data_IF_966200568596
#
_entry.id   IF_966200568596
#
_cell.length_a   1.000
_cell.length_b   1.000
_cell.length_c   1.000
_cell.angle_alpha   90.00
_cell.angle_beta   90.00
_cell.angle_gamma   90.00
#
_symmetry.space_group_name_H-M   'P 1'
#
loop_
_entity.id
_entity.type
_entity.pdbx_description
1 polymer ?
#
# COMPACT_ATOMS: atom_id res chain seq x y z
N UNK A 1 -27.78 -54.16 -44.15
CA UNK A 1 -27.30 -53.14 -43.44
C UNK A 1 -26.96 -53.44 -41.95
N UNK A 2 -25.20 -52.99 -41.61
CA UNK A 2 -24.86 -53.67 -40.58
C UNK A 2 -24.05 -51.60 -40.39
N UNK A 3 -24.46 -51.26 -39.06
CA UNK A 3 -23.56 -50.42 -39.07
C UNK A 3 -21.96 -50.39 -37.96
N UNK A 4 -21.23 -49.34 -38.46
CA UNK A 4 -19.88 -49.64 -38.41
C UNK A 4 -19.47 -49.25 -36.58
N UNK A 5 -18.25 -49.89 -35.84
CA UNK A 5 -18.13 -49.32 -34.96
C UNK A 5 -17.23 -48.05 -34.64
N UNK A 6 -17.55 -47.21 -33.73
CA UNK A 6 -16.83 -45.77 -33.80
C UNK A 6 -15.52 -46.53 -32.69
N UNK A 7 -14.69 -45.64 -33.32
CA UNK A 7 -13.22 -45.46 -32.67
C UNK A 7 -13.54 -44.13 -31.61
N UNK A 8 -13.21 -44.86 -30.49
CA UNK A 8 -13.14 -43.98 -29.00
C UNK A 8 -11.51 -43.70 -29.22
N UNK A 9 -11.58 -42.01 -29.43
CA UNK A 9 -9.93 -41.57 -29.08
C UNK A 9 -9.76 -41.12 -27.45
N UNK A 10 -8.63 -42.12 -27.22
CA UNK A 10 -8.14 -41.52 -25.83
C UNK A 10 -7.14 -40.47 -25.86
N UNK A 11 -7.48 -39.51 -25.52
CA UNK A 11 -6.51 -38.04 -25.13
C UNK A 11 -5.91 -38.59 -23.92
N UNK A 12 -4.29 -38.83 -23.75
CA UNK A 12 -3.40 -38.81 -22.74
C UNK A 12 -3.21 -37.38 -22.58
N UNK A 13 -3.71 -36.84 -21.64
CA UNK A 13 -3.26 -35.61 -20.80
C UNK A 13 -1.53 -35.78 -20.70
N UNK A 14 -1.04 -34.57 -20.75
CA UNK A 14 0.69 -34.74 -20.30
C UNK A 14 1.00 -34.90 -18.83
N UNK A 15 1.42 -35.44 -18.39
CA UNK A 15 2.27 -35.57 -16.93
C UNK A 15 3.13 -34.38 -16.34
N UNK A 16 2.46 -34.11 -14.91
CA UNK A 16 3.07 -32.53 -14.68
C UNK A 16 4.77 -32.76 -14.35
N UNK A 17 5.44 -32.07 -15.17
CA UNK A 17 7.14 -32.30 -14.91
C UNK A 17 7.15 -31.49 -13.47
N UNK A 18 7.75 -32.09 -12.45
CA UNK A 18 8.34 -31.54 -11.95
C UNK A 18 10.04 -30.80 -11.69
N UNK A 19 9.74 -29.64 -11.31
CA UNK A 19 10.54 -28.18 -11.25
C UNK A 19 11.36 -28.58 -10.31
N UNK A 20 12.80 -29.37 -10.20
CA UNK A 20 13.85 -29.85 -9.57
C UNK A 20 13.91 -28.69 -8.59
N UNK A 21 14.82 -28.65 -7.47
CA UNK A 21 14.82 -27.43 -6.59
C UNK A 21 16.34 -26.52 -7.26
N UNK A 22 16.98 -25.70 -6.58
CA UNK A 22 17.44 -24.97 -6.88
C UNK A 22 18.82 -25.27 -6.05
N UNK A 23 20.28 -25.49 -6.48
CA UNK A 23 20.94 -25.75 -6.11
C UNK A 23 21.67 -25.10 -4.81
N UNK A 24 21.41 -26.05 -3.12
CA UNK A 24 22.17 -25.07 -2.17
C UNK A 24 23.52 -24.97 -2.03
N UNK A 25 24.19 -24.15 -2.34
CA UNK A 25 25.25 -23.15 -2.26
C UNK A 25 26.18 -23.84 -1.01
N UNK A 26 27.52 -24.51 -1.42
CA UNK A 26 28.20 -24.92 -0.50
C UNK A 26 29.26 -23.54 -0.36
N UNK A 27 29.22 -22.99 1.39
CA UNK A 27 30.34 -22.29 2.19
C UNK A 27 31.97 -22.55 0.75
N UNK A 28 32.23 -21.13 0.14
CA UNK A 28 33.74 -21.65 -0.40
C UNK A 28 34.44 -20.75 0.49
N UNK A 29 35.94 -21.68 0.62
CA UNK A 29 36.86 -21.51 1.34
C UNK A 29 37.05 -20.39 1.81
N UNK A 30 37.75 -20.27 2.96
CA UNK A 30 38.75 -18.76 3.59
C UNK A 30 39.85 -18.40 2.18
N UNK A 31 39.74 -17.15 1.98
CA UNK A 31 40.82 -16.64 1.24
C UNK A 31 41.70 -16.07 2.38
N UNK A 32 42.67 -16.20 2.34
CA UNK A 32 44.08 -15.70 2.71
C UNK A 32 44.69 -14.72 1.99
N UNK A 33 44.34 -13.52 2.28
CA UNK A 33 45.33 -12.74 1.15
C UNK A 33 45.24 -11.06 1.70
N UNK A 34 46.26 -10.62 2.36
CA UNK A 34 46.35 -9.60 2.92
C UNK A 34 46.45 -8.41 1.36
N UNK A 35 45.41 -7.72 1.92
CA UNK A 35 44.48 -6.13 1.53
C UNK A 35 44.99 -5.16 1.95
N UNK A 36 45.83 -4.42 1.62
CA UNK A 36 46.27 -3.00 2.43
C UNK A 36 45.04 -2.31 2.67
N UNK A 37 44.77 -1.92 4.18
CA UNK A 37 43.78 -0.59 4.32
C UNK A 37 44.25 0.57 4.05
N UNK A 38 43.62 1.27 3.04
CA UNK A 38 43.08 2.77 2.94
C UNK A 38 42.14 3.33 2.10
N UNK A 39 41.97 3.83 2.30
CA UNK A 39 40.88 5.02 3.65
C UNK A 39 39.72 4.72 3.69
N UNK A 40 38.49 4.28 4.77
CA UNK A 40 37.56 4.06 4.78
C UNK A 40 36.64 6.02 4.89
N UNK A 41 36.53 5.78 3.73
CA UNK A 41 35.48 6.70 3.10
C UNK A 41 34.43 6.53 3.71
N UNK A 42 33.63 6.57 5.31
CA UNK A 42 32.73 6.18 6.03
C UNK A 42 31.92 7.84 5.52
N UNK A 43 30.91 7.66 4.08
CA UNK A 43 30.09 8.67 3.65
C UNK A 43 29.09 8.04 3.98
N UNK A 44 28.30 9.06 5.10
CA UNK A 44 26.93 9.84 5.31
C UNK A 44 25.90 9.13 5.43
N UNK A 45 25.76 9.36 7.16
CA UNK A 45 24.21 8.65 7.54
C UNK A 45 23.21 9.29 6.48
N UNK A 46 22.47 8.15 5.65
CA UNK A 46 21.74 8.71 5.03
C UNK A 46 20.10 9.25 5.57
N UNK A 47 20.58 10.52 5.48
CA UNK A 47 19.12 11.50 6.00
C UNK A 47 17.90 10.98 5.29
N UNK A 48 16.67 10.15 5.97
CA UNK A 48 15.87 9.36 5.56
C UNK A 48 15.15 10.49 5.75
N UNK A 49 14.36 11.38 4.07
CA UNK A 49 13.28 12.09 4.20
C UNK A 49 11.88 11.52 4.08
N UNK A 50 11.06 11.59 5.22
CA UNK A 50 9.63 11.11 5.23
C UNK A 50 8.73 12.33 4.17
N UNK A 51 8.40 12.37 3.12
CA UNK A 51 7.39 13.26 2.58
C UNK A 51 5.77 12.38 2.62
N UNK A 52 5.13 13.15 3.05
CA UNK A 52 3.41 12.44 3.28
C UNK A 52 2.64 12.94 2.49
N UNK A 53 2.73 14.11 1.85
CA UNK A 53 2.02 15.15 0.61
C UNK A 53 0.23 15.31 1.85
N UNK A 54 0.15 15.47 3.08
CA UNK A 54 -0.62 15.35 4.27
C UNK A 54 -1.65 16.53 3.49
N UNK A 55 -1.11 17.28 3.29
CA UNK A 55 -1.99 18.47 2.86
C UNK A 55 -3.30 18.28 1.89
N UNK A 56 -2.37 17.67 0.89
CA UNK A 56 -3.23 17.10 -0.13
C UNK A 56 -4.48 15.94 0.04
N UNK A 57 -3.96 15.10 0.93
CA UNK A 57 -5.33 14.13 1.91
C UNK A 57 -6.43 15.19 2.30
N UNK A 58 -6.14 16.02 3.40
CA UNK A 58 -6.82 16.80 4.11
C UNK A 58 -7.64 17.54 3.29
N UNK A 59 -7.60 17.63 1.65
CA UNK A 59 -8.13 18.61 1.00
C UNK A 59 -9.90 17.97 0.90
N UNK A 60 -9.55 16.53 0.77
CA UNK A 60 -10.81 16.02 0.61
C UNK A 60 -11.96 15.65 2.24
N UNK A 61 -11.31 15.78 3.45
CA UNK A 61 -12.11 16.41 4.16
C UNK A 61 -12.88 17.34 4.57
N UNK A 62 -14.15 17.61 5.33
CA UNK A 62 -14.65 18.53 5.90
C UNK A 62 -14.22 19.60 6.24
N UNK A 63 -14.27 20.43 6.22
CA UNK A 63 -13.41 21.83 6.38
C UNK A 63 -13.34 21.96 8.09
N UNK A 64 -13.93 21.28 8.95
CA UNK A 64 -14.15 21.14 10.72
C UNK A 64 -13.04 19.87 10.50
N UNK A 65 -13.14 18.84 9.66
CA UNK A 65 -12.03 18.03 10.31
C UNK A 65 -10.68 17.91 10.11
N UNK A 66 -10.52 18.74 8.57
CA UNK A 66 -9.19 19.19 8.33
C UNK A 66 -8.70 19.91 9.15
N UNK A 67 -9.42 21.10 9.32
CA UNK A 67 -8.92 22.30 10.71
C UNK A 67 -8.49 21.26 12.00
N UNK A 68 -9.24 20.34 12.78
CA UNK A 68 -8.64 19.86 13.57
C UNK A 68 -7.59 18.48 13.73
N UNK A 69 -7.27 18.47 12.85
CA UNK A 69 -6.01 17.53 12.19
C UNK A 69 -4.91 18.24 11.50
N UNK A 70 -5.40 19.49 11.40
CA UNK A 70 -4.20 20.61 11.25
C UNK A 70 -3.53 20.65 12.29
N UNK A 71 -4.11 21.12 13.11
CA UNK A 71 -3.89 21.15 14.60
C UNK A 71 -3.84 20.53 15.59
N UNK A 72 -3.57 18.77 14.97
CA UNK A 72 -3.10 17.92 15.85
C UNK A 72 -1.68 17.99 16.14
N UNK A 73 -0.49 17.86 16.86
CA UNK A 73 0.39 17.56 17.72
C UNK A 73 1.35 16.62 16.79
N UNK A 74 -0.05 15.44 16.41
CA UNK A 74 0.81 13.80 16.48
C UNK A 74 0.31 13.74 14.97
N UNK A 75 0.29 14.83 13.95
CA UNK A 75 -0.59 14.67 12.45
C UNK A 75 0.84 14.20 12.07
N UNK A 76 1.82 14.43 11.90
CA UNK A 76 2.75 13.43 11.15
C UNK A 76 2.82 11.56 11.44
N UNK A 77 2.25 11.33 12.62
CA UNK A 77 1.65 10.17 12.85
C UNK A 77 0.26 9.62 12.56
N UNK A 78 -0.18 10.18 11.55
CA UNK A 78 -1.62 10.24 11.44
C UNK A 78 -1.62 8.55 10.36
N UNK A 79 -2.46 7.81 10.38
CA UNK A 79 -2.34 6.27 9.58
C UNK A 79 -3.83 6.66 8.70
N UNK A 80 -4.67 6.47 9.23
CA UNK A 80 -5.97 6.91 8.36
C UNK A 80 -7.19 7.82 8.69
N UNK A 81 -8.21 8.08 8.23
CA UNK A 81 -9.33 8.94 8.99
C UNK A 81 -10.58 7.70 8.11
N UNK A 82 -11.28 7.95 9.14
CA UNK A 82 -12.41 7.32 8.79
C UNK A 82 -13.81 8.11 9.11
N UNK A 83 -14.45 7.77 7.63
CA UNK A 83 -15.56 8.80 7.60
C UNK A 83 -17.02 7.87 7.62
N UNK A 84 -17.72 7.10 8.50
CA UNK A 84 -19.21 6.25 8.12
C UNK A 84 -20.23 7.38 8.66
N UNK A 85 -21.27 7.31 7.92
CA UNK A 85 -22.57 8.01 7.38
C UNK A 85 -23.30 7.33 8.72
N UNK A 86 -23.54 8.39 9.91
CA UNK A 86 -24.01 8.29 11.09
C UNK A 86 -23.36 7.89 12.31
N UNK A 87 -21.93 8.16 12.05
CA UNK A 87 -21.37 8.11 13.13
C UNK A 87 -20.21 9.24 13.32
N UNK A 88 -19.70 9.11 14.44
CA UNK A 88 -18.59 10.20 14.30
C UNK A 88 -17.30 9.76 13.37
N UNK A 89 -16.39 10.80 13.56
CA UNK A 89 -15.60 10.81 12.27
C UNK A 89 -14.55 10.24 13.32
N UNK A 90 -13.36 9.52 12.83
CA UNK A 90 -12.27 8.92 13.27
C UNK A 90 -10.96 8.75 12.77
N UNK A 91 -9.77 9.17 13.36
CA UNK A 91 -8.94 9.19 13.09
C UNK A 91 -7.82 8.12 13.83
N UNK A 92 -7.00 7.47 12.83
CA UNK A 92 -5.69 6.35 13.79
C UNK A 92 -4.12 7.16 13.91
N UNK A 93 -4.19 7.05 14.61
CA UNK A 93 -2.23 7.18 15.00
C UNK A 93 -1.53 6.32 15.36
N UNK A 94 -0.08 5.86 14.62
CA UNK A 94 0.84 5.22 14.87
C UNK A 94 1.05 5.07 16.63
N UNK A 95 1.38 3.98 17.43
CA UNK A 95 1.28 3.69 18.72
C UNK A 95 0.04 3.78 18.97
N UNK A 96 -1.23 4.16 18.77
CA UNK A 96 -2.02 3.94 19.30
C UNK A 96 -3.20 2.92 19.06
N UNK A 97 -3.90 2.08 20.24
CA UNK A 97 -4.72 1.02 19.78
C UNK A 97 -5.88 1.18 19.58
N UNK A 98 -6.30 2.25 18.83
CA UNK A 98 -7.86 2.55 18.32
C UNK A 98 -8.25 4.00 17.75
N UNK A 99 -9.25 4.28 17.24
CA UNK A 99 -9.78 5.15 16.96
C UNK A 99 -9.99 6.80 17.84
N UNK A 100 -9.40 8.07 17.52
CA UNK A 100 -9.95 8.98 17.98
C UNK A 100 -10.78 10.07 17.55
N UNK A 101 -11.58 9.95 18.02
CA UNK A 101 -12.76 11.19 17.59
C UNK A 101 -12.59 12.37 16.59
N UNK A 102 -12.53 12.97 15.98
CA UNK A 102 -12.46 14.35 15.30
C UNK A 102 -13.01 15.16 15.73
N UNK A 103 -14.15 14.64 15.87
CA UNK A 103 -15.58 15.56 16.37
C UNK A 103 -16.68 14.81 17.37
N UNK A 104 -17.90 15.46 18.29
CA UNK A 104 -18.80 15.06 18.28
C UNK A 104 -20.14 14.43 17.59
N UNK A 105 -20.18 15.15 16.69
CA UNK A 105 -20.83 15.28 15.57
C UNK A 105 -20.91 14.11 14.66
N UNK A 106 -21.92 13.42 13.79
CA UNK A 106 -21.88 12.48 13.04
C UNK A 106 -21.59 12.68 11.58
N UNK A 107 -21.37 11.90 10.54
CA UNK A 107 -20.90 11.98 9.48
C UNK A 107 -22.14 12.09 8.78
N UNK A 108 -22.37 13.19 7.71
CA UNK A 108 -23.70 13.06 7.25
C UNK A 108 -23.51 12.82 5.62
N UNK A 109 -24.78 12.40 4.94
CA UNK A 109 -24.29 11.80 3.75
C UNK A 109 -24.31 13.39 3.14
N UNK A 110 -24.46 14.06 3.19
CA UNK A 110 -23.83 15.72 2.25
C UNK A 110 -22.56 15.62 2.37
N UNK A 111 -21.59 15.54 3.68
CA UNK A 111 -20.46 15.38 3.42
C UNK A 111 -19.76 14.40 2.71
N UNK A 112 -20.29 13.13 2.50
CA UNK A 112 -19.93 11.88 1.79
C UNK A 112 -19.91 12.38 0.67
N UNK A 113 -20.53 12.98 0.58
CA UNK A 113 -20.91 13.09 -1.49
C UNK A 113 -19.96 14.46 -1.70
N UNK A 114 -19.74 15.58 -1.13
CA UNK A 114 -18.33 16.64 -0.82
C UNK A 114 -17.22 16.28 -0.79
N UNK A 115 -17.34 14.92 -0.03
CA UNK A 115 -15.48 14.04 0.14
C UNK A 115 -15.41 13.39 -1.26
N UNK A 116 -16.77 12.64 -1.51
CA UNK A 116 -16.64 11.74 -3.16
C UNK A 116 -16.11 12.85 -4.47
N UNK A 117 -16.73 14.41 -4.40
CA UNK A 117 -16.86 14.81 -5.35
C UNK A 117 -15.18 15.51 -5.23
N UNK A 118 -14.37 15.64 -4.17
CA UNK A 118 -12.90 16.15 -3.87
C UNK A 118 -12.25 15.03 -4.16
N UNK A 119 -12.60 13.49 -4.15
CA UNK A 119 -11.45 12.34 -4.67
C UNK A 119 -11.83 11.94 -6.39
N UNK A 120 -13.31 12.30 -6.37
CA UNK A 120 -13.57 12.28 -8.22
C UNK A 120 -13.70 10.60 -8.26
N UNK A 121 -13.47 10.06 -9.20
CA UNK A 121 -13.37 8.75 -9.70
C UNK A 121 -13.23 7.43 -8.94
N UNK A 122 -13.86 6.72 -8.81
CA UNK A 122 -13.17 5.41 -7.99
C UNK A 122 -13.26 4.07 -8.91
N UNK A 123 -11.74 3.31 -8.66
CA UNK A 123 -12.47 2.80 -9.79
C UNK A 123 -13.10 1.45 -9.28
N UNK A 124 -13.22 0.29 -10.44
CA UNK A 124 -13.61 -1.20 -10.04
C UNK A 124 -13.98 -1.60 -8.72
N UNK A 125 -12.73 -1.43 -7.93
CA UNK A 125 -12.55 -2.01 -6.71
C UNK A 125 -12.95 -1.04 -5.75
N UNK A 126 -13.96 -0.11 -5.53
CA UNK A 126 -14.28 1.25 -4.84
C UNK A 126 -12.93 1.88 -4.07
N UNK A 127 -11.45 2.01 -4.92
CA UNK A 127 -10.84 2.93 -4.78
C UNK A 127 -10.15 4.04 -5.34
N UNK A 128 -9.62 4.86 -4.85
CA UNK A 128 -9.08 6.28 -5.84
C UNK A 128 -7.74 6.09 -5.14
N UNK A 129 -6.60 6.72 -5.92
CA UNK A 129 -5.24 7.50 -5.46
C UNK A 129 -5.61 8.94 -5.36
N UNK A 130 -5.19 9.91 -4.80
CA UNK A 130 -4.80 11.00 -4.73
C UNK A 130 -3.46 11.62 -5.96
N UNK A 131 -3.95 12.43 -6.93
CA UNK A 131 -2.50 12.67 -8.05
C UNK A 131 -1.09 12.70 -7.30
N UNK A 132 -0.49 11.99 -8.13
CA UNK A 132 1.13 12.62 -7.37
C UNK A 132 1.70 11.70 -5.71
N UNK A 133 0.64 11.34 -5.16
CA UNK A 133 0.81 10.94 -3.52
C UNK A 133 0.72 9.41 -3.78
N UNK A 134 1.02 9.04 -2.36
CA UNK A 134 0.99 7.77 -1.86
C UNK A 134 -0.56 7.67 -1.60
N UNK A 135 -1.66 8.62 -1.13
CA UNK A 135 -2.53 8.39 -0.44
C UNK A 135 -3.57 7.36 -1.18
N UNK A 136 -3.89 7.07 -0.20
CA UNK A 136 -5.59 5.84 -0.82
C UNK A 136 -6.66 5.92 -0.46
N UNK A 137 -7.54 6.31 -1.07
CA UNK A 137 -9.17 6.34 -0.62
C UNK A 137 -9.81 5.38 -0.88
N UNK A 138 -10.45 4.56 0.10
CA UNK A 138 -11.94 3.48 -0.34
C UNK A 138 -12.98 4.06 0.09
N UNK A 139 -13.62 3.62 -0.69
CA UNK A 139 -15.13 4.18 -1.00
C UNK A 139 -15.77 2.75 -0.51
N UNK A 140 -16.83 2.64 0.51
CA UNK A 140 -17.72 1.59 1.20
C UNK A 140 -19.12 2.17 0.67
N UNK A 141 -19.89 1.01 -0.50
CA UNK A 141 -20.98 1.63 -1.03
C UNK A 141 -21.99 0.65 -0.21
N UNK A 142 -23.04 1.25 -0.15
CA UNK A 142 -24.56 0.65 -0.03
C UNK A 142 -24.62 -0.50 -1.54
N UNK A 143 -25.98 -0.96 -1.38
CA UNK A 143 -26.52 -1.97 -2.18
C UNK A 143 -26.94 -1.47 -3.27
N UNK A 144 -27.13 -0.11 -3.63
CA UNK A 144 -27.60 0.93 -4.08
C UNK A 144 -26.32 2.23 -4.92
N UNK A 145 -25.43 1.68 -4.71
CA UNK A 145 -24.47 2.17 -5.11
C UNK A 145 -23.61 3.45 -5.08
N UNK A 146 -24.75 4.30 -3.67
CA UNK A 146 -24.38 5.33 -2.77
C UNK A 146 -22.87 4.69 -2.09
N UNK A 147 -22.18 6.29 -2.15
CA UNK A 147 -21.30 5.93 -1.17
C UNK A 147 -21.66 6.46 0.37
N UNK A 148 -21.24 5.26 1.62
CA UNK A 148 -22.00 5.41 2.74
C UNK A 148 -20.69 5.27 3.70
N UNK A 149 -19.70 5.33 3.16
CA UNK A 149 -18.21 5.51 3.90
C UNK A 149 -17.20 6.28 3.13
N UNK A 150 -15.64 6.26 3.83
CA UNK A 150 -14.71 6.37 3.04
C UNK A 150 -14.05 6.08 4.42
N UNK A 151 -12.61 5.61 3.57
CA UNK A 151 -11.35 5.79 4.61
C UNK A 151 -10.23 5.91 3.75
N UNK A 152 -9.44 7.21 4.09
CA UNK A 152 -8.63 8.00 4.02
C UNK A 152 -7.32 7.42 4.58
N UNK A 153 -6.13 6.89 3.70
CA UNK A 153 -5.39 6.39 4.34
C UNK A 153 -4.05 7.20 3.76
N UNK A 154 -3.23 7.59 4.99
CA UNK A 154 -1.81 8.12 4.62
C UNK A 154 -0.93 7.60 4.04
N UNK A 155 -0.51 7.65 3.01
CA UNK A 155 0.97 7.31 2.08
C UNK A 155 1.89 8.23 2.40
N UNK A 156 3.82 7.24 3.01
CA UNK A 156 4.73 8.31 3.42
C UNK A 156 5.55 7.81 2.09
N UNK A 157 6.12 8.58 1.72
CA UNK A 157 7.33 7.72 1.28
C UNK A 157 8.46 8.39 1.76
N UNK A 158 9.34 7.54 2.02
CA UNK A 158 10.28 7.32 2.46
C UNK A 158 11.87 7.31 1.64
N UNK A 159 12.14 7.98 1.16
CA UNK A 159 13.63 8.51 0.49
C UNK A 159 14.95 8.26 1.09
N UNK A 160 15.76 7.45 0.07
CA UNK A 160 17.00 7.10 0.80
C UNK A 160 17.65 6.02 1.09
N UNK A 161 16.58 4.71 0.86
CA UNK A 161 16.12 3.97 0.98
C UNK A 161 16.79 2.63 -0.07
N UNK A 162 16.76 3.11 -1.62
CA UNK A 162 16.85 2.89 -2.67
C UNK A 162 18.54 2.23 -2.79
N UNK A 163 19.38 3.07 -2.77
CA UNK A 163 20.60 2.22 -2.63
C UNK A 163 20.89 1.10 -1.63
N UNK A 164 20.21 0.56 -1.18
CA UNK A 164 20.20 -0.86 0.01
C UNK A 164 19.85 -1.99 -1.02
N UNK A 165 19.10 -1.81 -2.03
CA UNK A 165 18.46 -2.45 -2.48
C UNK A 165 18.54 -2.71 -4.51
N UNK A 166 19.78 -1.48 -4.40
CA UNK A 166 19.89 -1.33 -5.82
C UNK A 166 20.60 -2.71 -6.40
N UNK A 167 21.37 -3.13 -5.91
CA UNK A 167 21.86 -4.58 -6.21
C UNK A 167 21.12 -5.20 -6.76
N UNK A 168 19.74 -5.68 -6.21
CA UNK A 168 19.11 -6.63 -6.20
C UNK A 168 17.98 -6.24 -7.39
N UNK A 169 17.60 -5.08 -7.41
CA UNK A 169 17.15 -4.42 -8.96
C UNK A 169 17.94 -4.79 -10.37
N UNK A 170 19.09 -4.55 -10.34
CA UNK A 170 19.78 -5.21 -11.11
C UNK A 170 19.23 -6.26 -11.78
N UNK A 171 19.27 -7.65 -10.91
CA UNK A 171 19.07 -8.78 -11.35
C UNK A 171 17.62 -9.21 -12.44
N UNK A 172 17.67 -9.73 -13.29
CA UNK A 172 16.72 -10.15 -14.32
C UNK A 172 15.72 -10.87 -14.08
N UNK A 173 15.69 -11.25 -12.52
CA UNK A 173 14.76 -12.49 -12.21
C UNK A 173 13.66 -11.94 -10.89
N UNK A 174 12.69 -12.24 -11.10
CA UNK A 174 11.61 -11.89 -10.10
C UNK A 174 11.84 -11.39 -8.64
N UNK A 175 11.49 -10.34 -8.03
CA UNK A 175 11.97 -9.85 -6.82
C UNK A 175 10.69 -9.75 -6.19
N UNK A 176 10.50 -10.38 -4.54
CA UNK A 176 9.44 -10.77 -3.61
C UNK A 176 9.70 -9.81 -2.69
N UNK A 177 9.14 -8.63 -2.30
CA UNK A 177 9.30 -8.05 -1.00
C UNK A 177 8.03 -8.53 -0.13
N UNK A 178 8.78 -9.04 0.98
CA UNK A 178 7.55 -9.75 2.41
C UNK A 178 7.96 -8.63 3.48
N UNK A 179 6.45 -7.90 3.53
CA UNK A 179 6.21 -7.30 4.91
C UNK A 179 5.25 -7.94 5.79
N UNK A 180 5.58 -7.24 6.72
CA UNK A 180 4.16 -7.78 7.98
C UNK A 180 2.82 -6.77 7.99
#
# INVERSE_FOLDING_TARGET
MTPSPARILIFLLPTPSLIPPPPVRRPHRAWAGTARCAPEAVAGGGFVVIEDDLSELLQILPRDLRDNLQNEPRRDQLLEVILDLGRRPEARFLGNSGGQYLRDNEISQLELEEAQRAVGEFGGDNRAGIEGTLHRISAIRSRKGMVVGLTCRVGRAVNGHVDMVRDLLNYKESILFLGR
#
